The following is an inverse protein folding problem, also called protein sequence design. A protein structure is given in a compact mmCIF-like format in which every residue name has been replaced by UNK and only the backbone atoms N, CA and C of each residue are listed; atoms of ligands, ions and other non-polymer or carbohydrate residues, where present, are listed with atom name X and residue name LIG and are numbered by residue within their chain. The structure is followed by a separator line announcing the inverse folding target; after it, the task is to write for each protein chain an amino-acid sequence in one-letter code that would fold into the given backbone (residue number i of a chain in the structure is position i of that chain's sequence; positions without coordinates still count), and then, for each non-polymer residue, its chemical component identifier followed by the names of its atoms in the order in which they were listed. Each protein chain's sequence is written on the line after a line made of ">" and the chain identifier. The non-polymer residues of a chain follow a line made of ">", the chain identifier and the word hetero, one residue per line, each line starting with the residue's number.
data_IF_080092918456
#
_entry.id   IF_080092918456
#
_cell.length_a   1.000
_cell.length_b   1.000
_cell.length_c   1.000
_cell.angle_alpha   90.00
_cell.angle_beta   90.00
_cell.angle_gamma   90.00
#
_symmetry.space_group_name_H-M   'P 1'
#
loop_
_entity.id
_entity.type
_entity.pdbx_description
1 polymer ?
#
# COMPACT_ATOMS: atom_id res chain seq x y z
N UNK A 1 -27.34 -14.99 -13.36
CA UNK A 1 -25.60 -15.31 -13.61
C UNK A 1 -24.71 -14.00 -14.15
N UNK A 2 -23.84 -13.65 -12.92
CA UNK A 2 -23.62 -12.88 -13.15
C UNK A 2 -22.19 -12.71 -14.63
N UNK A 3 -21.98 -11.46 -15.55
CA UNK A 3 -21.30 -11.99 -16.41
C UNK A 3 -19.89 -12.56 -15.62
N UNK A 4 -18.89 -12.88 -16.58
CA UNK A 4 -17.36 -13.20 -16.57
C UNK A 4 -17.01 -11.72 -16.10
N UNK A 5 -15.80 -11.56 -15.55
CA UNK A 5 -14.94 -10.84 -14.98
C UNK A 5 -14.35 -10.26 -16.90
N UNK A 6 -14.51 -8.77 -17.19
CA UNK A 6 -13.69 -8.57 -18.30
C UNK A 6 -12.40 -8.60 -18.16
N UNK A 7 -11.95 -9.49 -19.70
CA UNK A 7 -10.77 -8.77 -19.62
C UNK A 7 -10.47 -7.49 -19.99
N UNK A 8 -8.93 -7.39 -19.92
CA UNK A 8 -8.09 -5.81 -19.71
C UNK A 8 -8.30 -5.99 -20.87
N UNK A 9 -8.17 -6.32 -22.12
CA UNK A 9 -8.37 -5.91 -23.37
C UNK A 9 -9.74 -5.43 -23.75
N UNK A 10 -10.77 -5.86 -23.31
CA UNK A 10 -12.69 -5.35 -22.87
C UNK A 10 -12.57 -3.99 -22.46
N UNK A 11 -11.86 -4.07 -21.30
CA UNK A 11 -11.69 -2.53 -20.52
C UNK A 11 -11.04 -1.66 -21.27
N UNK A 12 -10.12 -1.53 -21.98
CA UNK A 12 -9.25 -0.87 -22.96
C UNK A 12 -7.92 -0.82 -22.51
N UNK A 13 -6.92 -1.05 -23.13
CA UNK A 13 -5.57 -1.36 -23.31
C UNK A 13 -5.35 0.75 -22.68
N UNK A 14 -5.72 1.37 -22.91
CA UNK A 14 -5.20 2.56 -22.41
C UNK A 14 -5.42 2.95 -21.14
N UNK A 15 -6.02 2.14 -20.17
CA UNK A 15 -5.56 1.69 -18.94
C UNK A 15 -4.05 1.75 -18.34
N UNK A 16 -3.16 1.00 -19.30
CA UNK A 16 -2.29 0.82 -19.35
C UNK A 16 -0.86 1.67 -19.77
N UNK A 17 -1.22 2.34 -20.43
CA UNK A 17 -0.66 3.78 -20.66
C UNK A 17 -0.51 5.24 -19.82
N UNK A 18 0.31 5.65 -19.13
CA UNK A 18 0.85 6.65 -18.85
C UNK A 18 1.68 7.79 -19.47
N UNK A 19 0.94 8.88 -19.64
CA UNK A 19 2.05 10.22 -19.98
C UNK A 19 3.48 9.96 -19.47
N UNK A 20 4.95 10.71 -20.22
CA UNK A 20 5.68 10.47 -19.66
C UNK A 20 5.67 12.01 -18.67
N UNK A 21 4.49 12.81 -18.39
CA UNK A 21 4.25 13.49 -17.54
C UNK A 21 4.20 12.77 -16.20
N UNK A 22 3.21 12.21 -16.11
CA UNK A 22 2.72 11.28 -14.97
C UNK A 22 3.72 10.47 -14.59
N UNK A 23 4.81 9.81 -15.43
CA UNK A 23 5.77 9.27 -15.09
C UNK A 23 6.67 9.85 -14.06
N UNK A 24 7.17 10.85 -15.23
CA UNK A 24 7.88 11.74 -14.23
C UNK A 24 7.66 12.00 -13.33
N UNK A 25 6.34 12.80 -12.64
CA UNK A 25 5.62 13.08 -11.77
C UNK A 25 5.91 12.23 -10.43
N UNK A 26 5.19 10.91 -11.10
CA UNK A 26 5.55 9.39 -9.99
C UNK A 26 6.67 9.15 -9.10
N UNK A 27 7.72 9.37 -10.36
CA UNK A 27 9.26 9.19 -9.66
C UNK A 27 9.88 10.16 -8.71
N UNK A 28 9.56 11.58 -9.36
CA UNK A 28 9.60 12.89 -8.58
C UNK A 28 9.70 12.94 -7.13
N UNK A 29 7.80 12.62 -6.78
CA UNK A 29 7.52 13.09 -5.87
C UNK A 29 8.14 12.60 -4.31
N UNK A 30 8.43 11.19 -4.67
CA UNK A 30 9.19 10.93 -3.17
C UNK A 30 10.33 11.24 -2.89
N UNK A 31 11.30 11.85 -3.87
CA UNK A 31 12.26 12.86 -3.55
C UNK A 31 11.81 14.29 -3.56
N UNK A 32 10.87 15.36 -3.88
CA UNK A 32 10.61 16.16 -3.92
C UNK A 32 9.90 16.37 -2.57
N UNK A 33 9.00 15.55 -2.07
CA UNK A 33 8.35 15.11 -0.12
C UNK A 33 9.60 15.09 0.91
N UNK A 34 10.50 14.09 0.02
CA UNK A 34 11.47 14.61 1.18
C UNK A 34 12.30 15.33 1.18
N UNK A 35 12.65 16.34 -0.07
CA UNK A 35 13.10 17.88 0.44
C UNK A 35 12.54 18.53 0.89
N UNK A 36 11.09 18.45 0.86
CA UNK A 36 10.34 19.51 1.32
C UNK A 36 10.45 19.06 2.84
N UNK A 37 10.44 18.21 3.36
CA UNK A 37 10.98 18.18 4.47
C UNK A 37 11.79 18.34 4.95
N UNK A 38 13.03 18.24 4.81
CA UNK A 38 14.33 18.89 4.76
C UNK A 38 14.44 20.68 5.08
N UNK A 39 13.65 20.83 3.92
CA UNK A 39 13.77 21.91 4.01
C UNK A 39 12.87 23.11 4.95
N UNK A 40 11.67 22.66 4.87
CA UNK A 40 10.75 22.71 6.45
C UNK A 40 11.14 22.83 7.60
N UNK A 41 11.85 21.14 7.73
CA UNK A 41 12.35 21.12 9.52
C UNK A 41 13.72 22.01 9.47
N UNK A 42 14.42 21.91 8.50
CA UNK A 42 15.67 22.97 8.95
C UNK A 42 15.19 24.13 8.82
N UNK A 43 13.84 24.89 8.35
CA UNK A 43 13.49 26.36 8.65
C UNK A 43 12.11 26.43 9.75
N UNK A 44 12.29 25.29 11.14
CA UNK A 44 11.07 25.01 11.61
C UNK A 44 10.11 25.63 11.11
N UNK A 45 9.56 24.75 10.28
CA UNK A 45 8.32 25.13 9.89
C UNK A 45 7.77 23.00 9.69
N UNK A 46 7.51 23.08 10.88
CA UNK A 46 7.35 21.86 11.50
C UNK A 46 6.07 21.28 10.45
N UNK A 47 4.97 21.80 10.54
CA UNK A 47 3.83 21.59 9.65
C UNK A 47 3.92 21.23 8.71
N UNK A 48 4.81 21.72 7.97
CA UNK A 48 5.34 21.96 6.46
C UNK A 48 6.33 20.42 6.29
N UNK A 49 6.70 20.17 7.42
CA UNK A 49 7.64 18.79 7.06
C UNK A 49 6.86 17.68 7.34
N UNK A 50 5.98 17.83 8.68
CA UNK A 50 4.92 16.81 8.53
C UNK A 50 3.83 16.27 7.24
N UNK A 51 3.23 17.26 6.78
CA UNK A 51 2.53 17.82 5.39
C UNK A 51 3.87 16.81 4.19
N UNK A 52 5.06 17.08 4.53
CA UNK A 52 6.00 16.21 3.24
C UNK A 52 5.85 14.84 3.55
N UNK A 53 5.99 14.56 5.30
CA UNK A 53 6.55 13.12 5.23
C UNK A 53 4.70 12.06 4.88
N UNK A 54 3.27 12.66 4.84
CA UNK A 54 2.26 12.49 4.58
C UNK A 54 2.18 12.31 3.14
N UNK A 55 2.55 12.89 2.28
CA UNK A 55 3.07 12.80 0.89
C UNK A 55 3.87 11.74 0.48
N UNK A 56 5.01 12.18 1.38
CA UNK A 56 5.90 10.68 1.18
C UNK A 56 5.25 9.50 1.75
N UNK A 57 4.61 9.11 2.39
CA UNK A 57 3.89 7.62 2.80
C UNK A 57 3.02 7.45 2.14
N UNK A 58 2.45 8.21 1.29
CA UNK A 58 1.33 8.07 0.71
C UNK A 58 1.56 7.84 -0.85
N UNK A 59 3.17 8.34 -1.52
CA UNK A 59 4.24 8.33 -2.04
C UNK A 59 4.18 6.76 -2.24
N UNK A 60 4.73 6.07 -0.86
CA UNK A 60 5.75 4.93 -1.00
C UNK A 60 4.52 3.91 -0.48
N UNK A 61 3.01 4.20 -0.42
CA UNK A 61 2.60 2.89 0.08
C UNK A 61 1.33 2.67 -1.16
N UNK A 62 0.84 4.00 -1.45
CA UNK A 62 -0.58 4.04 -2.34
C UNK A 62 -0.33 4.38 -3.84
N UNK A 63 0.55 4.82 -3.99
CA UNK A 63 1.07 4.78 -6.00
C UNK A 63 2.29 4.59 -6.21
N UNK A 64 3.22 5.48 -5.98
CA UNK A 64 4.54 5.22 -6.77
C UNK A 64 5.50 3.83 -6.26
N UNK A 65 5.49 3.20 -5.59
CA UNK A 65 5.98 1.99 -4.69
C UNK A 65 5.33 0.74 -5.31
N UNK A 66 3.98 0.85 -4.95
CA UNK A 66 2.87 0.21 -5.42
C UNK A 66 2.47 0.11 -7.37
N UNK A 67 2.82 1.20 -7.86
CA UNK A 67 3.22 0.55 -9.47
C UNK A 67 4.61 0.34 -9.46
N UNK A 68 5.57 0.48 -9.11
CA UNK A 68 6.72 -0.09 -9.18
C UNK A 68 7.30 -1.40 -8.78
N UNK A 69 6.48 -2.07 -7.63
CA UNK A 69 6.12 -3.33 -7.07
C UNK A 69 5.69 -4.54 -7.96
N UNK A 70 4.20 -3.85 -9.50
CA UNK A 70 3.60 -3.92 -10.44
C UNK A 70 4.46 -4.13 -11.27
N UNK A 71 5.36 -3.30 -11.57
CA UNK A 71 5.96 -2.87 -12.94
C UNK A 71 5.22 -2.32 -13.58
N UNK A 72 4.01 -1.10 -13.35
CA UNK A 72 2.96 -0.83 -14.31
C UNK A 72 3.72 0.45 -14.90
N UNK A 73 4.46 1.40 -14.68
CA UNK A 73 5.18 2.11 -14.87
C UNK A 73 5.57 2.32 -15.82
N UNK A 74 6.10 1.00 -16.92
CA UNK A 74 6.95 0.75 -18.18
C UNK A 74 8.13 1.34 -17.91
N UNK A 75 9.17 0.59 -17.18
CA UNK A 75 10.53 1.24 -16.90
C UNK A 75 11.03 -0.08 -16.88
N UNK A 76 12.64 0.17 -17.42
CA UNK A 76 13.00 -1.39 -17.57
C UNK A 76 12.89 -2.26 -16.41
N UNK A 77 12.98 -3.39 -16.36
CA UNK A 77 12.84 -4.27 -15.07
C UNK A 77 14.06 -4.15 -14.41
N UNK A 78 15.17 -3.66 -14.60
CA UNK A 78 16.54 -3.27 -13.06
C UNK A 78 16.37 -2.31 -13.22
N UNK A 79 16.23 -0.61 -14.00
CA UNK A 79 15.46 0.56 -13.44
C UNK A 79 14.87 0.64 -12.49
N UNK A 80 13.31 -0.13 -12.70
CA UNK A 80 12.16 -0.22 -11.50
C UNK A 80 12.95 -0.80 -10.44
N UNK A 81 13.48 -1.91 -10.26
CA UNK A 81 14.19 -2.47 -9.23
C UNK A 81 14.54 -2.01 -8.05
N UNK A 82 15.83 -1.02 -8.96
CA UNK A 82 16.93 -0.04 -8.57
C UNK A 82 16.00 1.01 -7.23
N UNK A 83 14.74 1.38 -8.12
CA UNK A 83 14.13 3.10 -8.04
C UNK A 83 13.34 1.98 -7.12
N UNK A 84 12.58 1.03 -6.77
CA UNK A 84 11.81 1.06 -5.93
C UNK A 84 12.82 0.31 -4.65
N UNK A 85 13.77 -0.25 -4.07
CA UNK A 85 14.80 -0.42 -3.42
C UNK A 85 14.93 1.21 -2.97
N UNK A 86 15.43 2.18 -3.92
CA UNK A 86 16.02 3.44 -3.61
C UNK A 86 14.67 4.33 -2.64
N UNK A 87 13.54 4.20 -3.18
CA UNK A 87 12.09 5.34 -2.56
C UNK A 87 11.71 4.11 -1.70
N UNK A 88 11.72 3.22 -1.27
CA UNK A 88 11.09 2.41 -0.10
C UNK A 88 12.45 2.70 1.49
N UNK A 89 14.48 2.86 0.90
CA UNK A 89 14.81 2.89 1.91
C UNK A 89 14.54 4.82 2.37
N UNK A 90 14.29 5.68 1.47
CA UNK A 90 13.37 7.28 1.72
C UNK A 90 12.32 6.72 3.45
N UNK A 91 11.71 5.88 3.23
CA UNK A 91 10.85 5.37 4.07
C UNK A 91 11.30 4.61 5.36
N UNK A 92 12.42 3.99 5.70
CA UNK A 92 13.02 2.79 5.92
C UNK A 92 12.50 1.66 6.44
N UNK A 93 12.40 1.03 4.63
CA UNK A 93 11.64 -0.33 4.15
C UNK A 93 12.98 -0.93 2.95
N UNK A 94 12.33 -2.11 3.47
CA UNK A 94 13.00 -2.67 1.81
C UNK A 94 12.09 -3.03 0.78
N UNK A 95 12.82 -2.42 -0.07
CA UNK A 95 11.96 -2.72 -1.53
C UNK A 95 11.63 -3.71 -1.87
N UNK A 96 12.85 -4.81 -1.75
CA UNK A 96 12.56 -5.85 -2.07
C UNK A 96 12.28 -7.07 -0.99
N UNK A 97 12.02 -7.08 0.31
CA UNK A 97 10.90 -7.58 1.37
C UNK A 97 9.23 -6.95 0.42
N UNK A 98 8.94 -5.79 0.39
CA UNK A 98 7.73 -5.21 -0.10
C UNK A 98 7.03 -5.65 -1.33
N UNK A 99 8.41 -6.26 -2.49
CA UNK A 99 7.73 -6.64 -3.57
C UNK A 99 7.40 -7.62 -3.37
N UNK A 100 8.12 -8.72 -2.53
CA UNK A 100 7.93 -10.14 -2.73
C UNK A 100 6.87 -10.71 -1.75
N UNK A 101 6.40 -10.11 -0.69
CA UNK A 101 5.16 -10.61 -0.11
C UNK A 101 3.99 -9.17 -0.79
N UNK A 102 4.21 -8.63 -1.25
CA UNK A 102 2.63 -7.88 -1.87
C UNK A 102 2.40 -8.64 -3.12
N UNK A 103 3.52 -9.31 -4.01
CA UNK A 103 3.40 -10.01 -5.12
C UNK A 103 2.80 -11.43 -4.68
N UNK A 104 2.95 -12.24 -3.27
CA UNK A 104 2.73 -13.35 -2.71
C UNK A 104 1.63 -12.98 -2.14
N UNK A 105 0.97 -11.92 -1.95
CA UNK A 105 -0.47 -11.79 -0.98
C UNK A 105 -1.76 -11.64 -2.35
N UNK A 106 -1.44 -11.11 -3.48
CA UNK A 106 -2.25 -10.81 -4.61
C UNK A 106 -2.31 -12.48 -5.43
N UNK A 107 -1.07 -13.46 -5.26
CA UNK A 107 -1.20 -14.76 -5.39
C UNK A 107 -2.04 -15.86 -4.43
N UNK A 108 -2.30 -15.46 -3.28
CA UNK A 108 -2.41 -16.06 -1.93
C UNK A 108 -3.18 -15.12 -1.05
N UNK A 109 -4.51 -14.23 -1.76
CA UNK A 109 -5.14 -13.58 -1.44
C UNK A 109 -5.56 -14.08 -0.14
N UNK A 110 -5.60 -13.27 1.16
CA UNK A 110 -5.92 -13.83 2.42
C UNK A 110 -5.61 -15.56 3.07
N UNK A 111 -4.97 -16.25 2.70
CA UNK A 111 -4.23 -17.20 2.39
C UNK A 111 -3.84 -17.30 3.96
N UNK A 112 -3.70 -18.56 4.68
CA UNK A 112 -3.33 -18.82 5.99
C UNK A 112 -1.86 -18.19 5.45
N UNK A 113 -0.99 -18.15 4.89
CA UNK A 113 0.35 -17.78 4.66
C UNK A 113 0.96 -16.39 3.81
N UNK A 114 -0.53 -15.80 3.67
CA UNK A 114 -0.27 -14.39 3.47
C UNK A 114 -0.21 -13.47 4.57
N UNK A 115 1.58 -13.47 4.88
CA UNK A 115 1.58 -12.12 5.46
C UNK A 115 1.68 -10.79 5.36
N UNK A 116 1.11 -10.31 4.26
CA UNK A 116 0.76 -9.29 4.23
C UNK A 116 -0.55 -8.84 4.81
N UNK A 117 -1.41 -9.90 4.10
CA UNK A 117 -2.92 -10.01 4.77
C UNK A 117 -3.19 -9.96 6.04
N UNK A 118 -1.91 -10.55 6.92
CA UNK A 118 -2.73 -11.13 8.07
C UNK A 118 -3.73 -10.11 9.44
N UNK A 119 -2.90 -8.58 9.03
CA UNK A 119 -3.81 -8.16 9.85
C UNK A 119 -5.86 -8.06 9.76
N UNK A 120 -6.01 -8.34 8.24
CA UNK A 120 -7.44 -9.02 8.02
C UNK A 120 -8.24 -9.36 8.90
N UNK A 121 -7.50 -10.42 9.61
CA UNK A 121 -8.27 -11.52 10.31
C UNK A 121 -8.46 -10.60 11.75
N UNK A 122 -8.20 -9.50 12.17
CA UNK A 122 -7.97 -8.85 13.17
C UNK A 122 -9.22 -8.04 13.26
N UNK A 123 -9.25 -7.62 14.85
CA UNK A 123 -9.96 -6.08 15.53
C UNK A 123 -9.43 -5.52 15.12
N UNK A 124 -9.44 -3.36 14.62
CA UNK A 124 -9.19 -2.35 14.07
C UNK A 124 -7.54 -2.46 15.34
N UNK A 125 -7.91 -2.56 16.29
CA UNK A 125 -6.75 -2.74 17.37
C UNK A 125 -5.56 -3.28 17.05
N UNK A 126 -6.25 -4.34 16.89
CA UNK A 126 -4.82 -5.52 16.58
C UNK A 126 -3.91 -5.00 15.18
N UNK A 127 -5.06 -4.51 14.17
CA UNK A 127 -4.09 -3.92 13.55
C UNK A 127 -3.28 -2.58 13.18
N UNK A 128 -3.60 -1.88 14.28
CA UNK A 128 -2.82 -0.85 14.89
C UNK A 128 -1.42 -1.48 15.82
N UNK A 129 -2.11 -2.42 16.65
CA UNK A 129 -0.74 -2.88 17.49
C UNK A 129 0.03 -4.09 16.79
N UNK A 130 -0.53 -4.56 15.76
CA UNK A 130 0.95 -5.51 14.44
C UNK A 130 1.75 -4.25 13.72
N UNK A 131 1.44 -2.47 13.82
CA UNK A 131 1.81 -1.90 12.77
C UNK A 131 3.38 -1.81 13.17
N UNK A 132 3.62 -1.62 14.37
CA UNK A 132 5.24 -1.44 14.60
C UNK A 132 6.14 -2.94 13.87
N UNK A 133 5.72 -3.89 14.31
CA UNK A 133 6.22 -4.79 13.71
C UNK A 133 6.22 -5.39 12.55
N UNK A 134 5.11 -5.38 12.03
CA UNK A 134 4.94 -5.55 10.22
C UNK A 134 5.95 -5.56 9.54
N UNK A 135 6.98 -4.33 9.24
CA UNK A 135 7.77 -4.43 8.40
C UNK A 135 9.17 -5.17 8.39
N UNK A 136 9.32 -5.85 9.84
CA UNK A 136 10.23 -6.88 10.24
C UNK A 136 9.65 -8.11 9.86
N UNK A 137 7.82 -8.45 9.84
CA UNK A 137 7.71 -9.81 9.80
C UNK A 137 7.65 -10.18 8.32
N UNK A 138 7.33 -8.77 7.54
CA UNK A 138 7.88 -9.11 5.71
C UNK A 138 8.73 -9.10 5.51
N UNK A 139 10.00 -8.57 6.15
CA UNK A 139 11.40 -8.94 5.66
C UNK A 139 11.67 -10.22 5.88
N UNK A 140 11.85 -10.50 7.33
CA UNK A 140 12.14 -12.09 7.89
C UNK A 140 11.33 -13.18 6.86
N UNK A 141 9.82 -12.75 6.27
CA UNK A 141 9.31 -13.95 6.03
C UNK A 141 9.94 -14.26 4.41
N UNK A 142 10.45 -12.84 3.62
CA UNK A 142 10.95 -12.62 2.43
C UNK A 142 11.93 -13.32 2.37
N UNK A 143 13.35 -13.10 3.09
CA UNK A 143 14.23 -13.72 3.85
C UNK A 143 14.50 -15.11 4.10
N UNK A 144 13.26 -15.73 4.39
CA UNK A 144 12.89 -17.16 4.79
C UNK A 144 12.68 -17.64 3.64
N UNK A 145 11.77 -17.03 2.50
CA UNK A 145 11.23 -17.75 1.70
C UNK A 145 11.82 -17.27 0.48
N UNK A 146 12.53 -16.58 -0.10
CA UNK A 146 13.17 -16.17 -0.85
C UNK A 146 15.05 -15.86 -1.23
N UNK A 147 15.81 -17.64 -0.67
CA UNK A 147 17.33 -17.64 -0.59
C UNK A 147 17.67 -16.84 -1.91
N UNK A 148 16.95 -16.75 -2.56
CA UNK A 148 18.52 -15.87 -4.02
C UNK A 148 17.65 -14.51 -4.19
N UNK A 149 17.51 -13.74 -3.12
CA UNK A 149 16.95 -12.65 -2.94
C UNK A 149 17.66 -11.88 -1.74
N UNK A 150 18.35 -12.98 -0.68
CA UNK A 150 19.05 -12.93 0.18
C UNK A 150 20.22 -11.60 0.33
N UNK A 151 21.48 -11.50 -0.28
CA UNK A 151 21.92 -10.05 -0.84
C UNK A 151 21.67 -9.07 -0.92
N UNK A 152 20.43 -8.68 -1.52
CA UNK A 152 19.74 -8.02 -1.90
C UNK A 152 19.11 -7.02 -0.58
N UNK A 153 17.99 -7.95 0.30
CA UNK A 153 16.95 -7.84 1.65
C UNK A 153 18.57 -7.64 2.50
N UNK A 154 19.63 -8.09 2.66
CA UNK A 154 20.75 -7.99 3.65
C UNK A 154 21.39 -6.18 3.11
N UNK A 155 21.72 -6.30 1.86
CA UNK A 155 22.09 -4.94 1.95
C UNK A 155 20.94 -3.63 2.15
N UNK A 156 19.89 -3.64 1.90
CA UNK A 156 18.82 -2.95 2.10
C UNK A 156 18.53 -2.53 3.38
N UNK A 157 18.56 -4.16 4.25
CA UNK A 157 18.73 -3.80 5.85
C UNK A 157 19.92 -2.95 6.52
N UNK A 158 20.96 -3.63 5.74
CA UNK A 158 22.10 -2.70 6.09
C UNK A 158 21.53 -1.02 5.87
N UNK A 159 21.53 -0.67 4.71
CA UNK A 159 20.90 0.78 4.17
C UNK A 159 20.37 0.99 5.71
N UNK A 160 19.28 0.73 5.84
CA UNK A 160 18.20 1.01 6.74
C UNK A 160 19.02 1.49 8.08
N UNK A 161 19.47 0.52 8.69
CA UNK A 161 20.43 0.51 10.00
C UNK A 161 21.93 1.55 9.53
N UNK A 162 22.33 1.68 8.66
CA UNK A 162 23.57 2.79 8.46
C UNK A 162 22.48 3.96 8.31
N UNK A 163 21.08 4.43 8.39
CA UNK A 163 20.57 5.59 7.47
C UNK A 163 19.79 5.99 9.25
N UNK A 164 18.94 4.61 10.22
CA UNK A 164 18.90 5.20 11.18
C UNK A 164 20.19 5.45 12.70
N UNK A 165 21.24 4.89 12.47
CA UNK A 165 22.69 5.03 12.21
C UNK A 165 22.60 6.25 12.81
N UNK A 166 22.79 6.94 11.36
CA UNK A 166 23.14 8.12 11.23
C UNK A 166 22.17 9.33 11.85
N UNK A 167 20.93 8.93 11.68
CA UNK A 167 19.66 9.57 12.25
C UNK A 167 20.50 9.68 14.29
N UNK A 168 20.73 9.03 14.34
CA UNK A 168 20.94 8.67 16.02
C UNK A 168 22.35 9.84 16.64
N UNK A 169 23.56 9.69 15.81
CA UNK A 169 24.47 10.29 15.14
C UNK A 169 24.23 11.76 15.29
N UNK A 170 23.66 12.17 14.37
CA UNK A 170 23.40 13.63 13.95
C UNK A 170 22.79 14.40 15.49
N UNK A 171 22.01 13.61 16.50
CA UNK A 171 21.43 14.11 17.61
C UNK A 171 22.06 15.60 18.40
N UNK A 172 23.78 15.57 18.55
CA UNK A 172 24.18 16.09 19.06
C UNK A 172 24.24 17.78 18.03
N UNK A 173 23.93 17.79 17.43
CA UNK A 173 23.70 18.94 16.26
C UNK A 173 22.43 19.59 15.79
N UNK A 174 21.83 18.69 15.90
CA UNK A 174 20.60 18.78 15.24
C UNK A 174 19.57 17.61 15.82
N UNK A 175 18.08 17.69 15.60
CA UNK A 175 16.77 16.36 15.83
C UNK A 175 16.22 16.38 14.66
N UNK A 176 16.88 16.74 13.55
CA UNK A 176 15.67 16.70 12.33
C UNK A 176 15.60 15.69 11.49
N UNK A 177 16.90 14.90 11.55
CA UNK A 177 17.14 13.39 11.43
C UNK A 177 16.45 12.89 11.78
N UNK A 178 16.46 12.72 13.31
CA UNK A 178 15.48 12.20 14.34
C UNK A 178 13.51 12.40 14.05
N UNK A 179 13.54 13.24 13.95
CA UNK A 179 12.12 14.04 13.58
C UNK A 179 11.69 13.26 11.74
N UNK A 180 12.58 13.27 11.04
CA UNK A 180 12.56 12.49 10.12
C UNK A 180 12.01 10.75 10.39
N UNK A 181 13.10 10.46 10.86
CA UNK A 181 13.20 8.46 11.21
C UNK A 181 11.82 8.38 12.02
N UNK A 182 11.28 9.37 13.20
CA UNK A 182 10.07 9.11 13.73
C UNK A 182 8.87 9.31 13.13
N UNK A 183 8.75 9.98 12.03
CA UNK A 183 7.42 10.33 11.06
C UNK A 183 7.67 9.18 10.07
N UNK A 184 8.36 8.98 9.49
CA UNK A 184 8.64 7.97 8.55
C UNK A 184 8.16 6.20 8.99
N UNK A 185 9.06 6.04 9.87
CA UNK A 185 8.26 4.98 11.07
C UNK A 185 6.84 5.00 11.58
N UNK A 186 6.97 5.79 12.23
CA UNK A 186 5.49 6.03 12.79
C UNK A 186 4.18 5.88 11.62
N UNK A 187 4.48 7.06 10.65
CA UNK A 187 3.42 6.38 9.78
C UNK A 187 3.37 5.20 8.96
N UNK A 188 4.80 4.46 9.00
CA UNK A 188 4.65 2.65 8.38
C UNK A 188 3.69 2.14 9.49
N UNK A 189 3.43 2.54 10.40
CA UNK A 189 2.35 1.82 11.52
C UNK A 189 0.84 1.61 11.26
N UNK A 190 0.70 2.97 10.81
CA UNK A 190 -0.51 2.92 10.37
C UNK A 190 -1.48 2.35 8.87
N UNK A 191 -0.25 2.27 7.51
CA UNK A 191 0.06 1.84 6.74
C UNK A 191 -0.71 0.16 6.70
N UNK A 192 -0.50 -0.38 7.59
CA UNK A 192 -1.08 -2.15 7.75
C UNK A 192 -3.09 -1.90 7.86
N UNK A 193 -3.32 -1.13 8.72
CA UNK A 193 -4.82 -0.66 8.95
C UNK A 193 -5.46 -0.02 7.65
N UNK A 194 -4.74 1.00 6.86
CA UNK A 194 -5.25 1.53 5.49
C UNK A 194 -5.07 0.97 4.74
N UNK A 195 -4.82 -0.03 4.22
CA UNK A 195 -4.54 -0.72 3.05
C UNK A 195 -4.63 -2.39 3.53
N UNK A 196 -3.94 -3.04 4.65
CA UNK A 196 -4.73 -4.35 4.55
C UNK A 196 -6.34 -4.25 5.39
N UNK A 197 -6.42 -3.75 6.75
CA UNK A 197 -7.83 -4.23 7.65
C UNK A 197 -8.91 -3.63 7.45
N UNK A 198 -8.68 -1.84 6.25
CA UNK A 198 -9.66 -1.61 5.95
C UNK A 198 -9.91 -2.55 4.32
N UNK A 199 -9.14 -2.41 3.41
CA UNK A 199 -9.86 -2.44 2.49
C UNK A 199 -9.90 -4.40 2.41
N UNK A 200 -9.73 -5.58 3.32
CA UNK A 200 -10.15 -6.55 3.08
C UNK A 200 -11.28 -7.19 4.15
N UNK A 201 -12.28 -8.11 3.60
CA UNK A 201 -12.86 -8.57 4.15
C UNK A 201 -13.03 -9.96 4.44
N UNK A 202 -12.08 -10.68 5.53
CA UNK A 202 -11.74 -11.78 5.98
C UNK A 202 -12.51 -12.99 5.62
N UNK A 203 -14.27 -12.66 5.65
CA UNK A 203 -15.24 -13.41 5.74
C UNK A 203 -15.42 -13.80 4.17
N UNK A 204 -14.55 -13.18 3.22
CA UNK A 204 -15.35 -13.03 1.51
C UNK A 204 -14.66 -14.95 1.23
N UNK A 205 -15.31 -15.14 0.94
CA UNK A 205 -15.57 -16.61 0.01
C UNK A 205 -14.50 -16.43 -1.37
N UNK A 206 -15.00 -15.36 -1.74
CA UNK A 206 -14.13 -14.94 -3.56
C UNK A 206 -13.31 -13.99 -3.33
N UNK A 207 -12.50 -13.86 -4.80
CA UNK A 207 -12.00 -12.30 -4.81
C UNK A 207 -12.54 -11.26 -4.99
N UNK A 208 -13.69 -11.44 -5.46
CA UNK A 208 -14.67 -10.13 -5.31
C UNK A 208 -15.16 -9.92 -4.25
N UNK A 209 -14.87 -10.76 -2.79
CA UNK A 209 -15.76 -10.56 -1.76
C UNK A 209 -14.58 -10.44 -0.33
N UNK A 210 -13.69 -11.05 -0.50
CA UNK A 210 -12.53 -10.75 0.15
C UNK A 210 -11.71 -9.06 -0.05
N UNK A 211 -12.48 -8.73 -1.08
CA UNK A 211 -11.67 -7.36 -0.92
C UNK A 211 -12.80 -6.47 -1.16
N UNK A 212 -13.18 -5.25 -0.05
CA UNK A 212 -13.79 -4.39 0.19
C UNK A 212 -14.13 -3.46 -1.10
N UNK A 213 -15.34 -2.85 -2.06
CA UNK A 213 -15.81 -2.09 -2.57
C UNK A 213 -15.84 -0.93 -1.64
N UNK A 214 -15.24 -0.25 -2.06
CA UNK A 214 -15.14 1.93 -1.52
C UNK A 214 -15.81 2.57 -3.19
N UNK A 215 -16.48 3.49 -2.37
CA UNK A 215 -16.90 4.28 -3.66
C UNK A 215 -17.25 5.72 -2.80
N UNK A 216 -17.29 7.19 -3.26
CA UNK A 216 -17.83 8.20 -3.00
C UNK A 216 -16.33 8.97 -2.63
N UNK A 217 -16.42 10.79 -2.36
CA UNK A 217 -15.69 11.42 -2.74
C UNK A 217 -14.73 11.21 -0.84
N UNK A 218 -15.31 11.23 0.27
CA UNK A 218 -14.78 10.52 1.25
C UNK A 218 -13.47 9.53 1.51
N UNK A 219 -13.97 8.53 0.50
CA UNK A 219 -13.26 7.35 0.86
C UNK A 219 -11.91 7.63 -0.21
N UNK A 220 -11.76 8.76 -1.19
CA UNK A 220 -10.68 9.21 -2.27
C UNK A 220 -10.11 10.48 -1.07
N UNK A 221 -10.42 11.27 -0.12
CA UNK A 221 -10.17 12.15 0.64
C UNK A 221 -9.41 11.62 1.67
N UNK A 222 -9.61 10.09 2.43
CA UNK A 222 -8.83 9.91 3.43
C UNK A 222 -7.53 8.81 2.82
N UNK A 223 -8.16 7.96 1.91
CA UNK A 223 -7.08 6.96 1.41
C UNK A 223 -6.68 7.04 0.05
N UNK A 224 -6.78 8.46 -0.64
CA UNK A 224 -6.84 8.64 -2.31
C UNK A 224 -7.37 7.57 -2.96
N UNK A 225 -6.74 7.63 -4.05
CA UNK A 225 -7.09 6.19 -5.11
C UNK A 225 -7.02 4.91 -4.63
N UNK A 226 -5.92 5.05 -3.48
CA UNK A 226 -5.62 3.67 -3.24
C UNK A 226 -6.76 3.10 -2.74
N UNK A 227 -8.20 3.06 -2.10
CA UNK A 227 -9.35 2.31 -1.82
C UNK A 227 -10.09 1.71 -2.98
N UNK A 228 -9.48 1.97 -4.08
CA UNK A 228 -9.60 1.14 -5.44
C UNK A 228 -8.88 0.05 -5.35
N UNK A 229 -8.87 -1.20 -4.30
CA UNK A 229 -7.98 -1.49 -3.92
C UNK A 229 -8.53 -3.27 -4.29
N UNK A 230 -10.02 -3.80 -4.55
CA UNK A 230 -10.36 -4.41 -5.41
C UNK A 230 -10.26 -4.42 -6.62
N UNK A 231 -10.67 -2.95 -7.42
CA UNK A 231 -10.11 -3.15 -8.77
C UNK A 231 -8.53 -3.44 -9.11
N UNK A 232 -7.32 -3.12 -7.94
CA UNK A 232 -6.00 -3.55 -7.58
C UNK A 232 -5.78 -4.85 -7.97
N UNK A 233 -6.60 -5.58 -7.42
CA UNK A 233 -6.60 -7.22 -7.04
C UNK A 233 -6.88 -8.06 -8.67
N UNK A 234 -7.99 -7.15 -9.05
CA UNK A 234 -8.05 -7.62 -9.92
C UNK A 234 -7.76 -7.55 -11.37
N UNK A 235 -6.92 -6.23 -11.74
CA UNK A 235 -5.87 -5.87 -12.37
C UNK A 235 -4.75 -4.86 -12.26
N UNK A 236 -4.05 -5.72 -11.18
CA UNK A 236 -2.65 -5.36 -10.65
C UNK A 236 -1.60 -4.31 -12.03
N UNK A 237 -1.99 -4.59 -13.10
CA UNK A 237 -1.26 -4.08 -14.26
C UNK A 237 -1.55 -2.46 -14.22
N UNK A 238 -2.38 -2.08 -14.18
CA UNK A 238 -3.00 -1.03 -13.95
C UNK A 238 -2.38 -0.03 -12.69
N UNK A 239 -1.66 0.97 -13.55
CA UNK A 239 -1.13 2.15 -12.87
C UNK A 239 -2.13 2.41 -12.09
N UNK A 240 -1.88 3.22 -10.82
CA UNK A 240 -2.50 4.63 -9.58
C UNK A 240 -3.43 5.62 -10.58
N UNK A 241 -2.78 6.12 -11.50
CA UNK A 241 -3.64 7.40 -12.03
C UNK A 241 -4.64 6.56 -12.74
N UNK A 242 -5.02 5.69 -13.33
CA UNK A 242 -6.06 5.41 -13.68
C UNK A 242 -6.88 4.04 -13.08
N UNK A 243 -6.86 3.60 -11.23
CA UNK A 243 -7.84 3.31 -10.93
C UNK A 243 -9.08 3.95 -10.99
N UNK A 244 -9.36 5.14 -10.75
CA UNK A 244 -10.46 5.48 -10.83
C UNK A 244 -11.28 5.77 -12.39
N UNK A 245 -10.65 5.41 -13.33
CA UNK A 245 -10.93 4.68 -14.55
C UNK A 245 -11.59 3.63 -14.82
N UNK A 246 -10.65 3.03 -13.99
CA UNK A 246 -10.62 1.41 -14.00
C UNK A 246 -12.04 0.92 -13.40
N UNK A 247 -12.31 1.86 -12.37
CA UNK A 247 -13.40 1.67 -11.03
C UNK A 247 -14.85 1.82 -12.16
N UNK A 248 -14.68 3.42 -12.42
CA UNK A 248 -16.00 3.68 -13.50
C UNK A 248 -16.55 2.64 -14.53
N UNK A 249 -15.23 1.54 -15.40
CA UNK A 249 -15.03 1.11 -15.94
C UNK A 249 -15.89 -0.58 -15.53
N UNK A 250 -15.15 -0.96 -14.34
CA UNK A 250 -16.09 -2.17 -13.58
C UNK A 250 -17.48 -1.86 -12.93
N UNK A 251 -17.85 -0.31 -12.35
CA UNK A 251 -19.01 -0.35 -11.99
C UNK A 251 -20.34 -1.07 -12.15
N UNK A 252 -20.66 -1.31 -13.53
CA UNK A 252 -22.01 -2.03 -14.14
C UNK A 252 -21.29 -3.11 -13.81
N UNK A 253 -20.32 -4.19 -13.99
CA UNK A 253 -20.21 -5.29 -13.65
C UNK A 253 -20.14 -5.88 -12.04
N UNK A 254 -19.99 -5.35 -11.34
CA UNK A 254 -19.67 -5.17 -10.15
C UNK A 254 -21.46 -4.87 -9.29
N UNK A 255 -21.74 -4.22 -10.21
CA UNK A 255 -23.73 -4.38 -9.78
C UNK A 255 -24.18 -5.57 -10.46
N UNK A 256 -23.50 -5.78 -11.88
CA UNK A 256 -24.60 -7.00 -12.02
C UNK A 256 -24.22 -8.74 -11.49
N UNK A 257 -22.77 -8.23 -10.67
CA UNK A 257 -22.77 -9.41 -8.82
C UNK A 257 -23.20 -8.94 -8.16
N UNK A 258 -23.47 -7.94 -7.94
CA UNK A 258 -24.75 -7.52 -6.30
C UNK A 258 -23.15 -7.16 -5.61
N UNK A 259 -22.39 -6.80 -5.82
CA UNK A 259 -21.30 -5.98 -4.96
C UNK A 259 -21.60 -4.76 -4.88
N UNK A 260 -21.78 -4.51 -3.41
CA UNK A 260 -22.47 -3.00 -2.80
C UNK A 260 -21.14 -2.77 -2.35
N UNK A 261 -21.24 -0.92 -2.36
CA UNK A 261 -19.90 -0.51 -1.95
C UNK A 261 -20.20 -0.29 -0.45
N UNK A 262 -19.16 -0.18 0.65
CA UNK A 262 -19.86 0.06 1.73
C UNK A 262 -19.84 1.15 2.03
N UNK A 263 -20.90 1.34 2.77
CA UNK A 263 -21.45 2.25 3.11
C UNK A 263 -21.44 2.41 4.55
N UNK A 264 -21.06 3.85 4.99
CA UNK A 264 -20.91 4.11 6.77
C UNK A 264 -21.92 3.36 7.69
N UNK A 265 -22.49 2.63 6.87
CA UNK A 265 -23.90 1.79 8.02
C UNK A 265 -23.21 -0.03 7.48
N UNK A 266 -22.61 -0.27 8.60
CA UNK A 266 -22.06 -1.78 8.80
C UNK A 266 -23.12 -2.12 9.46
N UNK A 267 -24.02 -3.22 8.55
CA UNK A 267 -25.36 -4.08 9.38
C UNK A 267 -24.22 -4.97 10.10
N UNK A 268 -24.58 -4.90 11.21
CA UNK A 268 -23.94 -5.77 12.84
C UNK A 268 -25.03 -6.83 12.06
N UNK A 269 -24.04 -7.90 11.52
CA UNK A 269 -24.83 -9.07 11.49
C UNK A 269 -25.25 -10.00 12.74
N UNK A 270 -26.23 -10.96 12.31
CA UNK A 270 -27.48 -10.74 13.38
C UNK A 270 -26.85 -11.62 14.79
N UNK A 271 -27.95 -11.19 15.67
CA UNK A 271 -28.15 -11.30 16.74
C UNK A 271 -29.75 -11.35 16.86
N UNK A 272 -30.27 -12.68 16.52
CA UNK A 272 -31.66 -12.84 16.19
C UNK A 272 -31.94 -13.61 15.66
N UNK A 273 -31.47 -15.42 16.09
CA UNK A 273 -31.88 -16.63 16.02
C UNK A 273 -32.03 -17.17 17.21
N UNK A 274 -32.30 -16.84 18.44
CA UNK A 274 -32.60 -17.91 19.23
C UNK A 274 -34.12 -17.11 20.26
N UNK A 275 -34.97 -17.52 19.36
CA UNK A 275 -36.33 -17.63 20.03
C UNK A 275 -37.79 -17.64 18.84
N UNK A 276 -36.96 -19.46 19.01
CA UNK A 276 -38.73 -19.97 18.55
C UNK A 276 -38.18 -21.12 18.30
N UNK A 277 -38.31 -21.99 19.47
CA UNK A 277 -38.33 -23.65 19.62
C UNK A 277 -39.39 -23.51 20.65
N UNK A 278 -40.67 -24.20 20.72
CA UNK A 278 -41.00 -24.86 20.95
C UNK A 278 -41.54 -24.47 22.76
#
# INVERSE_FOLDING_TARGET
>A
MGRELPLLNELGTDLLQITWGQRLWTLLLPFLAMGGYWIFALNGWWAGAVISMMVLSFATYGSTSHDLVHRSLGLPRGINDRLLRLIELLSFRSGTAYRLTHLHHHAHLLSPDDIEGSTAYGSVWKGIADGPFMQIRLWLWAWRRSPESRTQLAVEATGVMLLLIACLVCIPWTVVPCGYAVLAIGGSWFFPFITVTIPHDSSGDSELTKTRYFRGWISRLIAFDHLYHLEHHLYPAVPHHHWKKLADRLDPVFRDHGIEPVTGKQSTGPNDRDSQAD
#
